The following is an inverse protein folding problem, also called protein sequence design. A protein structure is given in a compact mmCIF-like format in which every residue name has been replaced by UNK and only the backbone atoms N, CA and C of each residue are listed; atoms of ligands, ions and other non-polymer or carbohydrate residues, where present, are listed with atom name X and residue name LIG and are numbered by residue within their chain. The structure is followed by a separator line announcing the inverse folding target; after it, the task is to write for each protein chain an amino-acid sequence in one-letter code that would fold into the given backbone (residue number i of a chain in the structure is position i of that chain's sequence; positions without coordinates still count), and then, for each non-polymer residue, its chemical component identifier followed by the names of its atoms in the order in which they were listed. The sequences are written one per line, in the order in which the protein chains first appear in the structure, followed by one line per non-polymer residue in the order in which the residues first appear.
data_IF_835726768300
#
_entry.id   IF_835726768300
#
_cell.length_a   1.000
_cell.length_b   1.000
_cell.length_c   1.000
_cell.angle_alpha   90.00
_cell.angle_beta   90.00
_cell.angle_gamma   90.00
#
_symmetry.space_group_name_H-M   'P 1'
#
loop_
_entity.id
_entity.type
_entity.pdbx_description
1 polymer ?
#
# COMPACT_ATOMS: atom_id res chain seq x y z
N UNK A 1 -13.44 5.97 1.03
CA UNK A 1 -13.72 4.52 0.64
C UNK A 1 -13.14 4.41 -0.73
N UNK A 2 -12.55 3.64 -0.86
CA UNK A 2 -11.42 3.21 -2.30
C UNK A 2 -12.47 2.44 -3.48
N UNK A 3 -13.38 3.06 -4.28
CA UNK A 3 -14.53 2.27 -5.08
C UNK A 3 -13.78 2.08 -6.34
N UNK A 4 -14.54 0.51 -6.46
CA UNK A 4 -14.12 0.03 -7.58
C UNK A 4 -15.12 -0.28 -8.32
N UNK A 5 -14.94 -0.18 -9.36
CA UNK A 5 -16.36 -0.55 -10.76
C UNK A 5 -15.42 -1.03 -11.84
N UNK A 6 -16.48 -1.92 -12.82
CA UNK A 6 -15.87 -1.73 -14.48
C UNK A 6 -16.50 -1.06 -15.20
N UNK A 7 -15.29 -0.65 -16.59
CA UNK A 7 -16.18 0.15 -16.87
C UNK A 7 -15.62 -0.35 -18.41
N UNK A 8 -16.80 0.20 -19.19
CA UNK A 8 -17.00 -0.64 -20.59
C UNK A 8 -16.97 0.57 -21.21
N UNK A 9 -16.38 0.32 -22.47
CA UNK A 9 -16.09 1.27 -23.58
C UNK A 9 -16.57 0.55 -24.97
N UNK A 10 -18.20 1.17 -25.06
CA UNK A 10 -18.33 0.65 -26.24
C UNK A 10 -19.19 1.56 -27.14
N UNK A 11 -18.48 1.62 -28.48
CA UNK A 11 -18.63 3.08 -29.55
C UNK A 11 -18.17 4.20 -29.32
N UNK A 12 -17.37 3.85 -28.54
CA UNK A 12 -17.10 5.74 -27.44
C UNK A 12 -16.09 6.53 -28.72
N UNK A 13 -17.17 7.49 -29.29
CA UNK A 13 -16.03 8.46 -30.43
C UNK A 13 -14.93 9.18 -28.67
N UNK A 14 -13.70 9.43 -29.71
CA UNK A 14 -12.93 10.48 -29.18
C UNK A 14 -12.18 11.30 -29.67
N UNK A 15 -11.66 12.59 -29.19
CA UNK A 15 -11.00 13.26 -30.59
C UNK A 15 -9.50 13.79 -29.87
N UNK A 16 -8.97 13.54 -31.27
CA UNK A 16 -7.34 13.55 -31.99
C UNK A 16 -6.32 14.10 -30.39
N UNK A 17 -7.44 15.35 -30.05
CA UNK A 17 -6.49 15.90 -28.99
C UNK A 17 -7.05 15.96 -27.55
N UNK A 18 -7.62 14.63 -27.34
CA UNK A 18 -7.53 13.69 -25.93
C UNK A 18 -6.53 12.76 -26.29
N UNK A 19 -5.82 12.44 -27.33
CA UNK A 19 -4.42 11.07 -27.33
C UNK A 19 -3.58 12.14 -25.86
N UNK A 20 -2.73 10.98 -25.30
CA UNK A 20 -2.09 11.40 -24.06
C UNK A 20 -0.43 10.79 -24.90
N UNK A 21 0.31 12.15 -25.10
CA UNK A 21 1.52 11.38 -25.76
C UNK A 21 1.37 11.27 -27.20
N UNK A 22 2.37 10.65 -27.74
CA UNK A 22 2.80 9.76 -29.18
C UNK A 22 1.89 8.82 -29.58
N UNK A 23 1.32 8.71 -30.32
CA UNK A 23 0.85 7.06 -31.47
C UNK A 23 1.95 6.45 -31.37
N UNK A 24 1.21 5.02 -30.87
CA UNK A 24 2.03 3.82 -30.66
C UNK A 24 3.37 3.87 -29.53
N UNK A 25 3.20 5.07 -28.77
CA UNK A 25 3.99 5.22 -27.53
C UNK A 25 3.22 4.98 -25.97
N UNK A 26 2.32 4.48 -26.21
CA UNK A 26 1.08 4.02 -24.69
C UNK A 26 2.00 3.43 -23.75
N UNK A 27 2.30 2.51 -24.32
CA UNK A 27 3.16 1.25 -23.03
C UNK A 27 3.95 1.69 -22.38
N UNK A 28 4.92 2.81 -22.75
CA UNK A 28 6.17 3.11 -22.84
C UNK A 28 5.90 4.88 -21.88
N UNK A 29 4.72 5.24 -22.03
CA UNK A 29 4.30 6.09 -20.99
C UNK A 29 3.83 5.88 -20.09
N UNK A 30 3.17 4.47 -20.16
CA UNK A 30 2.46 4.18 -18.80
C UNK A 30 3.61 3.05 -17.91
N UNK A 31 4.47 2.56 -18.31
CA UNK A 31 5.99 1.78 -18.03
C UNK A 31 6.72 2.81 -17.16
N UNK A 32 7.09 4.54 -17.54
CA UNK A 32 7.27 5.75 -16.47
C UNK A 32 6.70 5.93 -15.49
N UNK A 33 5.17 5.61 -15.62
CA UNK A 33 4.55 6.02 -14.66
C UNK A 33 4.43 4.90 -13.18
N UNK A 34 4.33 3.90 -13.89
CA UNK A 34 4.64 2.71 -13.08
C UNK A 34 5.78 2.56 -12.44
N UNK A 35 6.67 2.85 -12.77
CA UNK A 35 8.33 2.55 -11.71
C UNK A 35 8.30 3.66 -10.87
N UNK A 36 7.10 4.44 -10.69
CA UNK A 36 7.44 6.04 -9.66
C UNK A 36 6.34 5.04 -8.67
N UNK A 37 5.27 4.53 -9.55
CA UNK A 37 4.09 3.69 -8.27
C UNK A 37 4.74 2.95 -7.49
N UNK A 38 5.73 1.70 -7.85
CA UNK A 38 6.42 1.03 -7.45
C UNK A 38 7.00 1.68 -5.98
N UNK A 39 7.87 2.69 -6.20
CA UNK A 39 8.58 3.57 -5.21
C UNK A 39 7.23 3.50 -3.95
N UNK A 40 6.42 4.35 -4.64
CA UNK A 40 5.25 5.00 -3.51
C UNK A 40 4.82 4.10 -2.68
N UNK A 41 4.49 2.57 -3.48
CA UNK A 41 3.65 1.65 -2.34
C UNK A 41 4.86 1.00 -2.20
N UNK A 42 6.13 0.56 -2.02
CA UNK A 42 7.51 0.32 -1.60
C UNK A 42 7.24 1.38 0.32
N UNK A 43 7.40 2.44 -0.38
CA UNK A 43 7.53 3.78 1.00
C UNK A 43 6.00 3.61 1.52
N UNK A 44 4.74 3.22 1.27
CA UNK A 44 3.97 3.15 2.07
C UNK A 44 4.02 1.92 2.93
N UNK A 45 3.92 0.84 1.94
CA UNK A 45 4.00 -0.62 2.74
C UNK A 45 5.07 -0.26 4.39
N UNK A 46 6.57 0.49 3.78
CA UNK A 46 6.76 0.28 4.97
C UNK A 46 6.34 1.47 5.89
N UNK A 47 6.07 2.77 5.88
CA UNK A 47 5.51 3.57 7.00
C UNK A 47 4.45 2.47 7.34
N UNK A 48 3.24 2.00 6.76
CA UNK A 48 2.45 0.63 7.31
C UNK A 48 2.76 -0.39 8.52
N UNK A 49 4.20 -0.74 8.03
CA UNK A 49 4.67 -1.99 8.97
C UNK A 49 5.43 -1.27 10.32
N UNK A 50 6.21 0.23 10.27
CA UNK A 50 6.08 0.98 11.54
C UNK A 50 5.10 1.05 12.51
N UNK A 51 3.88 1.68 11.60
CA UNK A 51 2.53 1.93 12.41
C UNK A 51 2.24 0.62 13.01
N UNK A 52 1.80 -1.05 11.98
CA UNK A 52 2.03 -1.67 12.94
C UNK A 52 2.65 -1.96 13.99
N UNK A 53 3.98 -1.91 13.68
CA UNK A 53 4.56 -2.11 14.84
C UNK A 53 4.30 -1.42 15.93
N UNK A 54 4.44 -0.29 15.84
CA UNK A 54 4.23 1.06 16.81
C UNK A 54 3.00 0.44 17.95
N UNK A 55 1.80 -0.05 17.07
CA UNK A 55 0.74 0.08 17.98
C UNK A 55 0.74 -1.27 18.80
N UNK A 56 1.06 -2.44 17.86
CA UNK A 56 1.54 -3.76 18.53
C UNK A 56 2.36 -4.13 19.62
N UNK A 57 3.39 -2.68 19.80
CA UNK A 57 4.42 -2.25 20.78
C UNK A 57 3.94 -1.92 22.06
N UNK A 58 2.84 -0.65 21.53
CA UNK A 58 1.76 0.09 22.84
C UNK A 58 1.06 -1.30 23.18
N UNK A 59 0.52 -1.71 22.45
CA UNK A 59 -0.66 -2.86 23.42
C UNK A 59 0.19 -3.91 23.74
N UNK A 60 0.98 -4.56 24.03
CA UNK A 60 1.97 -5.45 24.34
C UNK A 60 2.31 -5.14 25.87
N UNK A 61 2.66 -4.06 25.84
CA UNK A 61 2.63 -3.19 26.86
C UNK A 61 1.47 -2.88 28.15
N UNK A 62 0.45 -2.56 27.65
CA UNK A 62 -0.73 -2.12 27.79
C UNK A 62 -1.76 -3.59 28.46
N UNK A 63 -1.44 -4.41 27.73
CA UNK A 63 -2.51 -5.51 28.12
C UNK A 63 -1.63 -6.69 28.81
N UNK A 64 -2.50 -6.82 29.99
CA UNK A 64 -2.12 -7.41 30.87
C UNK A 64 -2.61 -9.03 31.05
N UNK A 65 -1.71 -10.05 31.23
CA UNK A 65 -2.23 -11.38 31.17
C UNK A 65 -1.35 -12.00 32.07
N UNK A 66 -1.65 -13.51 32.44
CA UNK A 66 -1.28 -14.04 33.51
C UNK A 66 -0.27 -13.00 34.58
N UNK A 67 -0.69 -12.31 35.15
CA UNK A 67 -0.17 -10.95 36.34
C UNK A 67 0.75 -9.91 35.71
N UNK A 68 0.75 -9.95 34.76
CA UNK A 68 1.94 -8.84 33.72
C UNK A 68 1.51 -8.26 32.84
N UNK A 69 2.65 -7.33 32.18
CA UNK A 69 2.35 -7.05 30.56
C UNK A 69 2.49 -8.81 29.67
N UNK A 70 1.54 -8.11 28.47
CA UNK A 70 2.29 -9.73 28.00
C UNK A 70 3.58 -9.25 26.72
N UNK A 71 4.20 -8.00 26.77
CA UNK A 71 5.45 -7.93 26.37
C UNK A 71 6.54 -8.21 26.91
N UNK A 72 6.16 -8.98 27.94
CA UNK A 72 7.27 -9.77 29.08
C UNK A 72 7.52 -11.32 28.45
N UNK A 73 6.48 -11.83 27.89
CA UNK A 73 6.21 -12.83 27.07
C UNK A 73 7.63 -13.43 26.34
N UNK A 74 8.27 -14.37 25.71
CA UNK A 74 9.31 -14.50 24.94
C UNK A 74 9.00 -14.62 23.74
N UNK A 75 7.33 -15.08 23.66
CA UNK A 75 7.23 -15.41 22.40
C UNK A 75 6.48 -14.43 21.75
N UNK A 76 6.17 -13.39 22.39
CA UNK A 76 5.72 -11.74 21.81
C UNK A 76 6.91 -11.09 21.40
N UNK A 77 7.54 -11.01 22.13
CA UNK A 77 9.32 -10.59 22.21
C UNK A 77 10.32 -11.48 20.46
N UNK A 78 9.69 -12.43 20.61
CA UNK A 78 10.36 -13.09 19.45
C UNK A 78 9.70 -12.99 18.02
N UNK A 79 8.56 -12.45 18.01
CA UNK A 79 7.50 -11.81 16.93
C UNK A 79 7.73 -10.39 16.34
N UNK A 80 9.08 -9.76 16.82
CA UNK A 80 9.59 -8.66 17.02
C UNK A 80 11.14 -8.65 15.67
N UNK A 81 11.46 -10.17 15.72
CA UNK A 81 12.93 -9.89 15.09
C UNK A 81 12.26 -10.86 13.65
#
# INVERSE_FOLDING_TARGET
MLSTCEVYLDNVEVDESDMVGEEGMGFLNVMYNFEMERLINAARSAGFAECAFEDAARYANQRIAFGKPIGHNQMIQKSWR
#
